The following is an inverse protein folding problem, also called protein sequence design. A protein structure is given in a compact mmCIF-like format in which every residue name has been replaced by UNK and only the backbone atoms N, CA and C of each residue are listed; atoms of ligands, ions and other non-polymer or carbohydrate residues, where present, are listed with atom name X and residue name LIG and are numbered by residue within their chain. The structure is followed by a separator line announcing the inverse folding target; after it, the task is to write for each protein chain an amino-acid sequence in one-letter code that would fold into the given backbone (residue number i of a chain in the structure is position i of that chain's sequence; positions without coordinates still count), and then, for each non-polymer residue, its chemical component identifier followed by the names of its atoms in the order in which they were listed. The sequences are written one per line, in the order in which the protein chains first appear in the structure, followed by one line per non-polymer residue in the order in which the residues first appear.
data_IF_208203298536
#
_entry.id   IF_208203298536
#
_cell.length_a   1.000
_cell.length_b   1.000
_cell.length_c   1.000
_cell.angle_alpha   90.00
_cell.angle_beta   90.00
_cell.angle_gamma   90.00
#
_symmetry.space_group_name_H-M   'P 1'
#
loop_
_entity.id
_entity.type
_entity.pdbx_description
1 polymer ?
#
# COMPACT_ATOMS: atom_id res chain seq x y z
N UNK A 1 -5.33 -15.04 4.04
CA UNK A 1 -5.52 -14.57 5.41
C UNK A 1 -5.75 -12.94 5.01
N UNK A 2 -7.27 -12.13 5.44
CA UNK A 2 -7.93 -11.53 5.33
C UNK A 2 -6.95 -10.33 4.92
N UNK A 3 -6.90 -9.44 4.05
CA UNK A 3 -6.33 -8.28 3.69
C UNK A 3 -7.16 -7.10 4.73
N UNK A 4 -6.05 -6.93 5.37
CA UNK A 4 -6.89 -5.19 6.31
C UNK A 4 -7.66 -4.56 5.09
N UNK A 5 -8.35 -3.76 5.77
CA UNK A 5 -9.26 -2.57 4.76
C UNK A 5 -8.29 -1.32 4.41
N UNK A 6 -8.00 -1.69 3.20
CA UNK A 6 -7.46 -0.74 2.54
C UNK A 6 -8.20 0.00 1.50
N UNK A 7 -8.01 1.22 1.47
CA UNK A 7 -8.33 2.37 0.39
C UNK A 7 -8.66 1.62 -0.89
N UNK A 8 -9.27 2.25 -2.08
CA UNK A 8 -9.57 2.15 -3.02
C UNK A 8 -7.57 2.24 -3.93
N UNK A 9 -7.09 3.53 -3.49
CA UNK A 9 -5.65 3.47 -3.67
C UNK A 9 -4.58 3.00 -3.31
N UNK A 10 -4.32 2.48 -2.08
CA UNK A 10 -3.81 1.82 -1.17
C UNK A 10 -4.06 0.25 -1.70
N UNK A 11 -5.38 -0.10 -2.34
CA UNK A 11 -5.50 -1.16 -3.06
C UNK A 11 -5.03 -1.30 -4.65
N UNK A 12 -5.04 -0.56 -5.10
CA UNK A 12 -4.21 -0.31 -6.68
C UNK A 12 -2.66 -0.60 -6.80
N UNK A 13 -2.03 0.05 -5.53
CA UNK A 13 -0.95 -0.09 -5.39
C UNK A 13 -0.69 -1.68 -4.42
N UNK A 14 -1.09 -2.07 -4.07
CA UNK A 14 -0.94 -3.18 -3.07
C UNK A 14 -1.23 -4.53 -4.70
N UNK A 15 -2.16 -3.95 -5.23
CA UNK A 15 -2.45 -4.91 -6.50
C UNK A 15 -1.34 -5.00 -7.33
N UNK A 16 -0.64 -3.14 -7.28
CA UNK A 16 0.65 -3.53 -8.58
C UNK A 16 1.92 -4.51 -8.38
N UNK A 17 1.54 -4.97 -6.57
CA UNK A 17 2.86 -5.67 -6.41
C UNK A 17 2.38 -6.82 -6.35
N UNK A 18 1.08 -7.00 -6.81
CA UNK A 18 0.74 -8.56 -6.50
C UNK A 18 0.35 -8.97 -5.27
N UNK A 19 -0.62 -7.91 -4.24
CA UNK A 19 -1.28 -8.04 -3.52
C UNK A 19 -0.84 -7.65 -2.18
N UNK A 20 -1.61 -7.94 -0.93
CA UNK A 20 -1.45 -7.30 0.66
C UNK A 20 0.60 -8.43 0.98
N UNK A 21 0.06 -9.23 0.62
CA UNK A 21 1.62 -10.49 1.14
C UNK A 21 3.19 -10.19 0.07
N UNK A 22 2.42 -9.93 -0.88
CA UNK A 22 3.76 -9.21 -1.90
C UNK A 22 4.16 -8.10 -1.98
N UNK A 23 3.40 -7.24 -1.30
CA UNK A 23 3.61 -5.89 -1.01
C UNK A 23 4.46 -6.12 0.09
N UNK A 24 4.06 -6.81 1.70
CA UNK A 24 4.40 -6.74 2.91
C UNK A 24 6.20 -7.33 2.19
N UNK A 25 6.40 -8.20 2.01
CA UNK A 25 7.33 -9.41 1.42
C UNK A 25 8.08 -8.51 0.22
N UNK A 26 8.02 -7.17 -0.26
CA UNK A 26 9.03 -6.43 -0.79
C UNK A 26 9.93 -5.65 -0.02
N UNK A 27 8.51 -5.20 1.06
CA UNK A 27 9.03 -4.05 2.01
C UNK A 27 9.64 -5.04 3.30
N UNK A 28 10.08 -6.30 3.33
CA UNK A 28 10.67 -6.91 4.45
C UNK A 28 9.69 -7.20 5.26
N UNK A 29 8.56 -6.91 5.57
CA UNK A 29 7.70 -7.23 6.99
C UNK A 29 6.74 -8.52 7.04
N UNK A 30 6.31 -9.04 7.80
CA UNK A 30 5.79 -10.19 8.11
C UNK A 30 4.39 -9.96 8.00
N UNK A 31 3.15 -10.56 7.59
CA UNK A 31 1.89 -10.52 7.24
C UNK A 31 1.43 -11.04 8.34
N UNK A 32 1.88 -11.88 9.27
CA UNK A 32 0.99 -12.33 10.36
C UNK A 32 1.67 -11.92 11.73
N UNK A 33 2.79 -10.54 11.37
CA UNK A 33 3.02 -9.76 12.80
C UNK A 33 2.12 -8.97 12.24
N UNK A 34 1.76 -8.67 13.91
CA UNK A 34 0.56 -7.03 13.94
C UNK A 34 1.50 -6.29 13.60
N UNK A 35 3.11 -6.02 14.48
CA UNK A 35 3.50 -4.65 14.31
C UNK A 35 3.87 -4.43 13.00
N UNK A 36 4.38 -5.83 11.86
CA UNK A 36 4.82 -5.46 10.79
C UNK A 36 3.37 -5.04 10.07
N UNK A 37 2.13 -5.25 10.21
CA UNK A 37 1.14 -5.53 9.66
C UNK A 37 0.15 -3.79 9.41
N UNK A 38 0.76 -3.06 10.77
CA UNK A 38 0.41 -1.80 11.30
C UNK A 38 2.16 -1.21 10.41
N UNK A 39 3.21 -1.05 10.42
CA UNK A 39 3.89 -0.86 9.05
C UNK A 39 4.01 -1.05 8.17
N UNK A 40 3.56 -1.91 7.54
CA UNK A 40 2.92 -1.83 6.20
C UNK A 40 1.71 -1.43 5.83
N UNK A 41 0.81 -1.15 6.75
CA UNK A 41 -0.10 0.11 6.09
C UNK A 41 -0.18 1.44 6.22
N UNK A 42 1.16 2.17 7.21
CA UNK A 42 1.72 3.15 7.59
C UNK A 42 2.54 3.47 6.04
N UNK A 43 3.06 2.60 5.59
CA UNK A 43 4.00 2.62 4.03
C UNK A 43 3.13 2.38 3.00
N UNK A 44 2.10 1.58 2.98
CA UNK A 44 1.03 1.82 1.81
C UNK A 44 0.25 3.18 1.46
N UNK A 45 0.00 3.58 3.23
CA UNK A 45 -0.93 4.43 3.17
C UNK A 45 -0.12 5.82 2.74
N UNK A 46 1.09 5.91 2.80
CA UNK A 46 1.88 6.87 2.52
C UNK A 46 2.45 6.84 0.63
N UNK A 47 2.32 5.83 0.44
CA UNK A 47 2.57 5.44 -1.28
C UNK A 47 0.88 6.07 -1.87
N UNK A 48 0.33 5.73 -0.67
CA UNK A 48 -1.22 6.20 -1.79
C UNK A 48 -0.97 7.97 -1.91
N UNK A 49 -0.78 8.46 -0.33
CA UNK A 49 -1.05 10.03 -0.53
C UNK A 49 -0.05 10.49 -1.18
N UNK A 50 0.93 10.08 -2.31
CA UNK A 50 2.52 10.43 -2.96
C UNK A 50 1.41 10.16 -4.33
N UNK A 51 0.73 8.96 -4.62
CA UNK A 51 -0.10 8.85 -5.50
C UNK A 51 -1.39 10.08 -6.03
N UNK A 52 -1.62 10.30 -5.02
CA UNK A 52 -2.96 10.88 -5.41
C UNK A 52 -2.30 12.28 -5.75
N UNK A 53 -1.21 12.87 -4.82
CA UNK A 53 -0.35 14.11 -5.54
C UNK A 53 -0.38 13.95 -6.84
N UNK A 54 0.45 13.04 -7.32
CA UNK A 54 1.30 12.74 -8.67
C UNK A 54 0.51 12.46 -9.65
N UNK A 55 -0.98 12.05 -8.99
CA UNK A 55 -2.19 12.42 -10.54
C UNK A 55 -2.95 13.35 -11.02
N UNK A 56 -2.76 13.77 -10.13
CA UNK A 56 -3.44 15.93 -9.40
C UNK A 56 -2.22 16.31 -10.63
N UNK A 57 -1.02 16.00 -10.51
CA UNK A 57 0.23 17.10 -11.20
C UNK A 57 0.00 16.29 -12.41
N UNK A 58 -0.62 15.32 -13.17
CA UNK A 58 -0.41 15.09 -14.53
C UNK A 58 -1.63 15.33 -15.07
N UNK A 59 -2.75 15.33 -14.40
CA UNK A 59 -4.04 16.41 -15.07
C UNK A 59 -3.65 17.67 -15.76
N UNK A 60 -2.44 18.43 -15.56
CA UNK A 60 -2.72 19.60 -15.08
C UNK A 60 -1.55 19.91 -16.40
N UNK A 61 -1.14 18.70 -17.17
CA UNK A 61 -0.02 19.03 -18.70
C UNK A 61 -0.78 18.73 -19.99
#
# INVERSE_FOLDING_TARGET
MPEPPLTPTERAICKSYGGWTNFMASMGLKPWDQEDAEEGKAIIASFAHDKEEEDKAKQNK
#
